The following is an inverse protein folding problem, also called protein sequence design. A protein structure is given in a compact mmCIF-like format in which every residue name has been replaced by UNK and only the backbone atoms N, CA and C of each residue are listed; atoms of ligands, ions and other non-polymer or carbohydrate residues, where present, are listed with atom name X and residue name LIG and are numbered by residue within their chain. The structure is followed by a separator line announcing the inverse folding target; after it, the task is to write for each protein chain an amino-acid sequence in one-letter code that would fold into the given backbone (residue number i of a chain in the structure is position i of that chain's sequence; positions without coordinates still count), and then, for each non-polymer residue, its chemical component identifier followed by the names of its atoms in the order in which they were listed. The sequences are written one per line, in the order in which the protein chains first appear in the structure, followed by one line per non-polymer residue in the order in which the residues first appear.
data_IF_849122139077
#
_entry.id   IF_849122139077
#
_cell.length_a   1.000
_cell.length_b   1.000
_cell.length_c   1.000
_cell.angle_alpha   90.00
_cell.angle_beta   90.00
_cell.angle_gamma   90.00
#
_symmetry.space_group_name_H-M   'P 1'
#
loop_
_entity.id
_entity.type
_entity.pdbx_description
1 polymer ?
#
# COMPACT_ATOMS: atom_id res chain seq x y z
N UNK A 1 -21.80 -22.68 -51.58
CA UNK A 1 -22.39 -23.47 -52.04
C UNK A 1 -22.96 -22.77 -53.36
N UNK A 2 -22.86 -23.63 -54.60
CA UNK A 2 -23.02 -22.60 -56.11
C UNK A 2 -24.69 -22.95 -56.30
N UNK A 3 -25.24 -22.04 -56.16
CA UNK A 3 -26.86 -22.20 -56.80
C UNK A 3 -27.31 -21.21 -58.05
N UNK A 4 -27.90 -21.49 -59.07
CA UNK A 4 -27.95 -21.17 -60.36
C UNK A 4 -29.42 -20.08 -60.24
N UNK A 5 -30.11 -18.68 -59.85
CA UNK A 5 -31.43 -18.66 -60.31
C UNK A 5 -31.18 -17.43 -61.17
N UNK A 6 -32.02 -17.76 -62.30
CA UNK A 6 -32.30 -16.87 -63.56
C UNK A 6 -31.39 -17.05 -64.42
N UNK A 7 -30.38 -18.15 -64.89
CA UNK A 7 -29.19 -17.74 -65.82
C UNK A 7 -28.21 -16.94 -65.02
N UNK A 8 -28.14 -15.84 -63.87
CA UNK A 8 -26.86 -15.77 -63.34
C UNK A 8 -26.07 -16.30 -62.26
N UNK A 9 -25.27 -16.00 -62.43
CA UNK A 9 -24.46 -16.98 -61.60
C UNK A 9 -23.93 -15.50 -60.11
N UNK A 10 -24.95 -15.95 -58.95
CA UNK A 10 -24.48 -15.33 -57.87
C UNK A 10 -23.48 -15.95 -56.76
N UNK A 11 -22.64 -15.50 -56.53
CA UNK A 11 -21.73 -15.92 -55.71
C UNK A 11 -22.31 -15.64 -54.30
N UNK A 12 -22.15 -16.62 -53.83
CA UNK A 12 -22.31 -16.48 -52.06
C UNK A 12 -20.87 -15.63 -51.53
N UNK A 13 -21.02 -14.92 -51.30
CA UNK A 13 -20.20 -13.90 -50.99
C UNK A 13 -19.41 -14.57 -49.23
N UNK A 14 -18.38 -14.76 -49.49
CA UNK A 14 -17.61 -15.79 -48.43
C UNK A 14 -17.61 -14.19 -47.22
N UNK A 15 -17.53 -13.26 -47.40
CA UNK A 15 -17.17 -12.02 -46.71
C UNK A 15 -18.36 -11.97 -44.85
N UNK A 16 -19.36 -12.33 -45.47
CA UNK A 16 -20.84 -12.52 -43.82
C UNK A 16 -19.30 -13.45 -42.76
N UNK A 17 -19.09 -14.35 -43.21
CA UNK A 17 -18.78 -14.99 -42.01
C UNK A 17 -16.86 -15.01 -41.76
N UNK A 18 -16.38 -13.90 -42.59
CA UNK A 18 -15.02 -13.28 -41.66
C UNK A 18 -15.41 -11.97 -40.80
N UNK A 19 -16.75 -11.38 -41.21
CA UNK A 19 -17.39 -10.17 -40.34
C UNK A 19 -18.12 -11.01 -39.04
N UNK A 20 -18.85 -12.21 -39.10
CA UNK A 20 -19.45 -12.09 -38.01
C UNK A 20 -18.01 -13.09 -37.08
N UNK A 21 -17.01 -14.04 -37.34
CA UNK A 21 -16.16 -14.23 -36.85
C UNK A 21 -15.06 -12.53 -36.08
N UNK A 22 -15.15 -12.04 -36.65
CA UNK A 22 -13.99 -10.90 -36.38
C UNK A 22 -14.85 -10.15 -35.11
N UNK A 23 -16.45 -9.71 -34.98
CA UNK A 23 -16.84 -9.75 -34.33
C UNK A 23 -17.67 -10.48 -33.17
N UNK A 24 -17.32 -11.97 -33.23
CA UNK A 24 -17.36 -12.54 -31.81
C UNK A 24 -15.83 -12.56 -31.18
N UNK A 25 -15.09 -12.53 -31.99
CA UNK A 25 -13.46 -12.43 -31.14
C UNK A 25 -13.37 -10.86 -30.70
N UNK A 26 -13.88 -9.88 -30.90
CA UNK A 26 -13.74 -8.38 -30.51
C UNK A 26 -14.90 -8.11 -29.57
N UNK A 27 -15.92 -9.15 -29.02
CA UNK A 27 -16.98 -9.33 -28.31
C UNK A 27 -15.99 -10.01 -27.21
N UNK A 28 -15.42 -10.91 -27.32
CA UNK A 28 -14.39 -11.91 -26.57
C UNK A 28 -13.69 -10.92 -25.89
N UNK A 29 -12.65 -10.20 -26.86
CA UNK A 29 -11.84 -9.35 -26.41
C UNK A 29 -12.35 -8.30 -25.35
N UNK A 30 -13.45 -7.60 -25.52
CA UNK A 30 -14.03 -6.95 -24.62
C UNK A 30 -14.71 -7.32 -23.39
N UNK A 31 -15.10 -8.44 -23.51
CA UNK A 31 -15.82 -9.41 -22.30
C UNK A 31 -14.59 -9.89 -21.44
N UNK A 32 -13.49 -9.93 -21.71
CA UNK A 32 -12.31 -10.34 -21.13
C UNK A 32 -11.58 -9.28 -20.50
N UNK A 33 -11.26 -8.43 -21.31
CA UNK A 33 -10.49 -7.10 -21.07
C UNK A 33 -11.27 -5.85 -19.91
N UNK A 34 -12.31 -5.71 -19.95
CA UNK A 34 -12.91 -4.85 -19.80
C UNK A 34 -12.99 -5.12 -18.32
N UNK A 35 -13.96 -6.78 -17.65
CA UNK A 35 -13.53 -6.20 -16.14
C UNK A 35 -12.31 -6.64 -15.73
N UNK A 36 -11.03 -7.39 -16.44
CA UNK A 36 -9.81 -7.00 -16.07
C UNK A 36 -9.08 -5.95 -15.80
N UNK A 37 -9.28 -5.14 -16.92
CA UNK A 37 -8.91 -3.67 -16.35
C UNK A 37 -9.98 -2.99 -15.21
N UNK A 38 -11.17 -3.09 -15.22
CA UNK A 38 -11.82 -2.51 -14.18
C UNK A 38 -11.38 -3.37 -12.51
N UNK A 39 -10.83 -4.77 -12.74
CA UNK A 39 -10.64 -5.11 -11.74
C UNK A 39 -8.65 -4.36 -11.21
N UNK A 40 -7.80 -4.27 -12.13
CA UNK A 40 -6.95 -3.91 -12.35
C UNK A 40 -6.93 -2.58 -11.48
N UNK A 41 -7.94 -1.46 -12.02
CA UNK A 41 -8.23 -0.49 -11.60
C UNK A 41 -8.73 -0.21 -10.08
N UNK A 42 -10.07 -1.35 -10.26
CA UNK A 42 -10.25 -1.03 -8.75
C UNK A 42 -9.12 -1.69 -7.70
N UNK A 43 -8.10 -1.90 -7.55
CA UNK A 43 -7.12 -2.74 -6.87
C UNK A 43 -6.32 -1.63 -7.01
N UNK A 44 -6.05 -1.13 -8.19
CA UNK A 44 -5.65 0.20 -7.38
C UNK A 44 -6.05 1.65 -6.52
N UNK A 45 -7.14 1.79 -7.16
CA UNK A 45 -7.69 2.63 -6.24
C UNK A 45 -7.66 2.42 -5.17
N UNK A 46 -8.08 1.02 -4.53
CA UNK A 46 -8.09 0.63 -3.03
C UNK A 46 -6.66 0.36 -2.52
N UNK A 47 -5.86 0.66 -3.12
CA UNK A 47 -4.44 0.55 -2.45
C UNK A 47 -4.10 1.86 -2.40
N UNK A 48 -4.65 2.81 -3.24
CA UNK A 48 -4.18 4.12 -2.67
C UNK A 48 -4.92 4.27 -1.78
N UNK A 49 -6.65 4.07 -1.10
CA UNK A 49 -7.14 4.54 -0.19
C UNK A 49 -6.97 3.94 1.50
N UNK A 50 -5.86 2.93 0.78
CA UNK A 50 -5.70 2.47 2.23
C UNK A 50 -4.26 2.53 2.32
N UNK A 51 -3.57 3.79 1.92
CA UNK A 51 -1.91 3.95 1.84
C UNK A 51 -2.44 4.46 3.87
N UNK A 52 -0.89 3.84 4.32
CA UNK A 52 -0.80 5.15 5.36
C UNK A 52 0.10 5.92 5.42
N UNK A 53 0.66 6.47 5.67
CA UNK A 53 1.54 7.67 5.94
C UNK A 53 2.06 8.46 6.86
N UNK A 54 3.23 7.76 7.24
CA UNK A 54 3.81 7.69 9.07
C UNK A 54 4.07 9.68 8.92
N UNK A 55 4.20 10.16 9.73
CA UNK A 55 5.47 11.70 9.73
C UNK A 55 5.63 11.82 11.56
N UNK A 56 6.73 12.45 11.11
CA UNK A 56 7.34 12.60 12.26
C UNK A 56 7.29 14.52 12.54
N UNK A 57 6.69 14.86 13.81
CA UNK A 57 6.46 16.35 14.34
C UNK A 57 7.18 16.49 15.46
N UNK A 58 7.62 17.37 15.98
CA UNK A 58 8.27 18.51 16.62
C UNK A 58 7.12 19.02 17.40
N UNK A 59 6.86 18.84 18.52
CA UNK A 59 5.50 18.98 19.74
C UNK A 59 6.15 20.65 20.07
N UNK A 60 7.49 20.49 20.78
CA UNK A 60 8.17 21.74 22.15
C UNK A 60 9.67 21.08 20.93
N UNK A 61 9.51 22.57 20.48
CA UNK A 61 10.86 23.44 19.50
C UNK A 61 10.95 24.47 20.60
N UNK A 62 11.84 23.84 21.82
CA UNK A 62 12.87 24.69 22.35
C UNK A 62 13.75 24.48 22.28
N UNK A 63 15.15 25.86 21.94
CA UNK A 63 16.00 25.71 21.49
C UNK A 63 16.75 25.20 22.92
N UNK A 64 16.60 25.35 24.38
CA UNK A 64 17.29 24.17 25.44
C UNK A 64 16.72 23.58 25.66
N UNK A 65 15.65 22.69 25.07
CA UNK A 65 15.38 21.75 25.99
C UNK A 65 15.47 20.44 24.66
N UNK A 66 15.49 18.93 25.51
CA UNK A 66 15.44 18.02 24.32
C UNK A 66 14.39 17.99 23.25
N UNK A 67 14.46 17.84 22.35
CA UNK A 67 13.06 18.52 21.11
C UNK A 67 12.32 16.79 21.40
N UNK A 68 11.24 17.41 21.67
CA UNK A 68 10.11 15.82 21.81
C UNK A 68 9.47 15.65 20.94
N UNK A 69 9.35 14.21 20.33
CA UNK A 69 8.91 14.17 19.32
C UNK A 69 7.81 13.76 19.32
N UNK A 70 6.89 13.50 18.18
CA UNK A 70 5.49 12.79 17.72
C UNK A 70 5.29 11.76 16.82
N UNK A 71 5.20 10.63 16.54
CA UNK A 71 4.63 10.19 14.87
C UNK A 71 2.82 10.37 15.12
N UNK A 72 2.69 10.41 13.88
CA UNK A 72 1.09 10.73 13.54
C UNK A 72 1.04 9.96 12.33
N UNK A 73 -0.36 9.18 11.97
CA UNK A 73 -0.78 8.66 10.73
C UNK A 73 -1.50 9.84 9.81
N UNK A 74 -0.62 10.47 9.04
CA UNK A 74 -1.50 11.41 8.37
C UNK A 74 -2.17 10.80 6.52
N UNK A 75 -2.22 9.20 6.42
CA UNK A 75 -2.84 8.66 5.75
C UNK A 75 -3.76 8.77 5.38
N UNK A 76 -5.00 7.34 4.42
CA UNK A 76 -5.90 6.91 4.51
C UNK A 76 -6.58 5.74 5.21
N UNK A 77 -5.16 5.14 5.43
CA UNK A 77 -5.53 3.41 5.95
C UNK A 77 -4.27 3.69 7.69
N UNK A 78 -4.86 2.31 7.67
CA UNK A 78 -3.92 2.30 9.22
C UNK A 78 -2.88 1.77 9.16
N UNK A 79 -1.49 2.43 9.70
CA UNK A 79 -0.12 1.54 9.75
C UNK A 79 -0.13 0.47 10.61
N UNK A 80 0.22 -0.73 10.39
CA UNK A 80 0.63 -1.95 10.84
C UNK A 80 2.02 -2.33 11.56
N UNK A 81 2.25 -2.51 12.53
CA UNK A 81 3.87 -2.96 12.80
C UNK A 81 5.03 -1.57 12.88
N UNK A 82 4.41 -0.82 13.74
CA UNK A 82 5.33 0.38 13.64
C UNK A 82 6.39 0.13 14.39
N UNK A 83 7.17 0.38 13.81
CA UNK A 83 8.86 0.85 14.02
C UNK A 83 9.24 2.03 14.12
N UNK A 84 9.99 2.86 15.05
CA UNK A 84 10.69 3.63 15.20
C UNK A 84 11.85 4.05 15.87
N UNK A 85 12.94 4.37 15.48
CA UNK A 85 14.45 4.20 15.78
C UNK A 85 15.34 5.76 15.41
N UNK A 86 16.24 5.53 15.78
CA UNK A 86 16.92 7.04 15.37
C UNK A 86 18.36 6.29 14.77
N UNK A 87 18.78 7.06 13.85
CA UNK A 87 20.00 6.65 12.92
C UNK A 87 21.37 6.63 14.40
N UNK A 88 22.14 6.20 13.64
CA UNK A 88 23.29 6.55 14.89
C UNK A 88 24.51 7.58 13.68
N UNK A 89 25.26 7.93 14.74
CA UNK A 89 26.32 9.29 14.40
C UNK A 89 26.75 8.77 12.07
N UNK A 90 26.94 7.31 11.99
CA UNK A 90 27.12 6.96 10.30
C UNK A 90 26.07 7.46 9.74
N UNK A 91 24.45 7.49 10.13
CA UNK A 91 23.23 7.49 9.35
C UNK A 91 22.71 6.17 9.00
N UNK A 92 23.48 5.26 10.26
CA UNK A 92 22.95 3.81 9.54
C UNK A 92 22.32 3.39 10.81
N UNK A 93 20.92 3.13 10.14
CA UNK A 93 19.92 2.64 11.62
C UNK A 93 19.76 1.60 12.09
N UNK A 94 20.62 1.41 13.13
CA UNK A 94 21.21 0.09 13.72
C UNK A 94 20.11 -0.80 14.35
N UNK A 95 19.93 -1.75 13.95
CA UNK A 95 19.05 -2.97 14.23
C UNK A 95 18.60 -3.29 15.85
N UNK A 96 19.69 -3.25 16.78
CA UNK A 96 19.12 -3.18 17.95
C UNK A 96 18.34 -2.07 18.45
N UNK A 97 18.48 -0.86 18.02
CA UNK A 97 17.72 0.42 18.62
C UNK A 97 15.83 0.73 17.61
N UNK A 98 15.53 0.14 17.43
CA UNK A 98 13.76 -0.36 17.14
C UNK A 98 12.93 -0.15 18.97
N UNK A 99 12.28 1.03 18.86
CA UNK A 99 11.15 0.55 19.46
C UNK A 99 9.50 0.28 18.89
N UNK A 100 8.99 -0.05 18.83
CA UNK A 100 7.75 -0.87 18.17
C UNK A 100 6.78 -0.06 19.11
N UNK A 101 5.76 0.11 18.53
CA UNK A 101 4.88 1.09 18.74
C UNK A 101 3.08 0.53 18.65
N UNK A 102 2.24 0.21 19.23
CA UNK A 102 1.04 -0.16 18.31
C UNK A 102 0.63 0.00 17.08
N UNK A 103 -0.47 -0.03 16.63
CA UNK A 103 -1.21 -0.05 15.02
C UNK A 103 -1.21 1.88 15.35
N UNK A 104 -1.18 1.98 14.59
CA UNK A 104 -1.91 3.85 14.37
C UNK A 104 -2.53 4.30 13.43
N UNK A 105 -3.76 4.07 13.99
CA UNK A 105 -4.96 4.94 12.87
C UNK A 105 -4.81 6.06 12.60
N UNK A 106 -5.78 6.54 11.44
CA UNK A 106 -5.39 7.76 11.29
C UNK A 106 -5.80 8.88 12.44
N UNK A 107 -5.20 9.69 12.23
CA UNK A 107 -4.95 10.94 12.98
C UNK A 107 -4.47 10.75 14.46
N UNK A 108 -4.30 9.47 14.69
CA UNK A 108 -3.92 8.96 16.36
C UNK A 108 -2.46 9.48 16.21
N UNK A 109 -2.03 10.01 17.29
CA UNK A 109 -0.63 10.23 17.52
C UNK A 109 -0.24 9.99 18.79
N UNK A 110 0.82 9.22 18.27
CA UNK A 110 2.25 8.71 19.74
C UNK A 110 3.36 9.69 20.16
N UNK A 111 3.85 9.71 21.27
CA UNK A 111 4.93 10.90 21.81
C UNK A 111 6.11 9.55 21.97
N UNK A 112 7.18 9.70 20.99
CA UNK A 112 8.25 9.25 21.33
C UNK A 112 9.19 9.30 22.63
N UNK A 113 9.64 8.44 22.84
CA UNK A 113 10.80 8.32 24.10
C UNK A 113 11.54 8.41 23.28
N UNK A 114 12.28 9.30 22.24
CA UNK A 114 13.41 9.02 21.60
C UNK A 114 13.86 10.31 21.69
N UNK A 115 15.24 10.65 21.58
CA UNK A 115 15.87 12.03 21.52
C UNK A 115 16.70 11.86 20.10
N UNK A 116 17.09 12.86 19.25
CA UNK A 116 17.70 12.25 18.44
C UNK A 116 17.45 13.77 17.27
N UNK A 117 18.04 13.81 16.22
CA UNK A 117 18.01 14.77 15.34
C UNK A 117 17.41 13.80 13.36
N UNK A 118 17.89 12.83 13.69
CA UNK A 118 17.72 11.57 12.69
C UNK A 118 16.83 10.68 12.83
N UNK A 119 15.53 10.60 12.96
CA UNK A 119 14.22 9.51 12.65
C UNK A 119 13.98 8.80 12.07
N UNK A 120 13.71 7.95 12.16
CA UNK A 120 13.09 6.86 11.03
C UNK A 120 11.55 6.00 12.22
N UNK A 121 11.05 5.71 10.86
CA UNK A 121 9.39 4.51 11.12
C UNK A 121 9.92 3.73 10.20
N UNK A 122 9.52 2.45 10.41
CA UNK A 122 8.98 1.48 9.30
C UNK A 122 7.35 0.95 9.81
N UNK A 123 6.92 0.50 8.87
CA UNK A 123 5.23 0.41 9.00
C UNK A 123 4.78 -0.59 7.44
N UNK A 124 3.83 -1.34 7.91
CA UNK A 124 3.00 -2.02 6.85
C UNK A 124 1.45 -1.35 6.27
N UNK A 125 1.13 -1.16 5.51
CA UNK A 125 -0.37 -1.02 5.56
C UNK A 125 -1.05 -2.48 5.45
N UNK A 126 -2.61 -2.10 5.36
CA UNK A 126 -3.33 -3.76 5.79
C UNK A 126 -2.98 -4.33 4.49
N UNK A 127 -2.64 -4.08 3.44
CA UNK A 127 -2.35 -4.99 2.05
C UNK A 127 -0.88 -5.70 1.86
N UNK A 128 -0.27 -5.26 3.32
CA UNK A 128 0.94 -5.98 3.39
C UNK A 128 2.53 -5.10 2.99
N UNK A 129 1.97 -4.20 2.22
CA UNK A 129 3.12 -2.96 1.62
C UNK A 129 3.46 -2.02 2.67
N UNK A 130 5.04 -2.57 2.87
CA UNK A 130 6.07 -1.79 3.68
C UNK A 130 6.25 -0.05 3.26
N UNK A 131 6.48 0.64 3.91
CA UNK A 131 6.92 1.77 3.63
C UNK A 131 7.68 1.75 4.72
N UNK A 132 8.63 3.10 4.54
CA UNK A 132 9.77 3.58 5.27
C UNK A 132 9.66 5.18 5.57
N UNK A 133 9.51 6.25 6.74
CA UNK A 133 9.62 7.14 6.92
C UNK A 133 10.50 7.70 7.48
N UNK A 134 11.19 8.65 7.19
CA UNK A 134 12.92 8.97 7.65
C UNK A 134 12.95 10.85 8.17
N UNK A 135 12.83 11.22 9.32
CA UNK A 135 12.94 12.84 9.46
C UNK A 135 14.63 12.81 10.12
N UNK A 136 15.06 14.15 9.05
CA UNK A 136 16.06 14.48 9.31
C UNK A 136 15.72 15.88 9.04
N UNK A 137 16.46 17.30 10.35
CA UNK A 137 16.28 18.34 10.45
C UNK A 137 14.59 18.66 10.25
N UNK A 138 13.57 18.22 10.70
CA UNK A 138 12.30 18.38 10.60
C UNK A 138 12.03 18.31 9.34
N UNK A 139 12.74 17.41 8.44
CA UNK A 139 11.76 17.16 7.09
C UNK A 139 11.35 15.57 7.04
N UNK A 140 10.42 15.16 6.30
CA UNK A 140 10.16 14.20 6.50
C UNK A 140 10.25 13.41 5.02
N UNK A 141 10.67 12.28 4.84
CA UNK A 141 11.21 11.75 3.68
C UNK A 141 10.57 10.13 3.54
N UNK A 142 9.65 10.14 2.54
CA UNK A 142 9.10 8.58 2.39
C UNK A 142 9.27 7.72 1.27
N UNK A 143 9.77 6.61 1.54
CA UNK A 143 10.19 5.67 1.01
C UNK A 143 9.18 4.32 0.95
N UNK A 144 8.79 3.86 -0.41
CA UNK A 144 7.82 2.75 -0.73
C UNK A 144 8.57 1.44 -1.18
N UNK A 145 8.29 0.73 -0.72
CA UNK A 145 8.56 -1.33 -1.00
C UNK A 145 10.00 -1.28 0.11
N UNK A 146 10.09 -0.48 1.12
CA UNK A 146 11.30 -0.94 1.51
C UNK A 146 11.21 -1.66 2.71
N UNK A 147 12.32 -2.97 2.79
CA UNK A 147 12.16 -3.80 3.81
C UNK A 147 12.77 -3.40 5.04
N UNK A 148 11.61 -4.29 5.82
CA UNK A 148 11.38 -3.58 7.88
C UNK A 148 12.65 -4.52 7.95
N UNK A 149 13.65 -3.53 8.78
CA UNK A 149 14.51 -4.29 9.66
C UNK A 149 14.24 -5.19 10.38
N UNK A 150 14.86 -6.79 10.58
CA UNK A 150 15.28 -7.42 11.24
C UNK A 150 15.07 -7.20 12.71
N UNK A 151 14.04 -7.45 13.64
CA UNK A 151 13.85 -7.16 14.90
C UNK A 151 13.64 -8.02 15.52
N UNK A 152 14.10 -8.78 16.56
CA UNK A 152 14.10 -9.84 17.48
C UNK A 152 12.49 -9.46 17.98
N UNK A 153 11.71 -10.58 17.74
CA UNK A 153 10.41 -10.14 17.95
C UNK A 153 9.89 -10.20 19.44
N UNK A 154 9.83 -8.90 20.17
CA UNK A 154 9.31 -8.80 21.58
C UNK A 154 8.17 -9.84 21.70
N UNK A 155 7.98 -10.27 23.09
CA UNK A 155 6.86 -11.17 23.49
C UNK A 155 5.32 -10.42 23.15
N UNK A 156 5.20 -9.20 22.93
CA UNK A 156 4.19 -8.68 23.08
C UNK A 156 3.92 -8.72 21.50
N UNK A 157 4.63 -9.19 20.76
CA UNK A 157 4.21 -9.33 19.31
C UNK A 157 2.99 -10.32 18.67
N UNK A 158 2.75 -11.27 20.10
CA UNK A 158 2.17 -12.31 19.14
C UNK A 158 0.14 -12.19 18.99
N UNK A 159 -0.12 -10.85 20.33
CA UNK A 159 -1.08 -10.85 20.72
C UNK A 159 -2.08 -9.93 19.99
N UNK A 160 -1.32 -9.04 19.41
CA UNK A 160 -2.22 -7.83 18.34
C UNK A 160 -2.51 -8.00 16.84
N UNK A 161 -1.72 -9.23 16.15
CA UNK A 161 -1.65 -9.55 14.80
C UNK A 161 -3.03 -10.62 15.08
N UNK A 162 -3.52 -11.09 16.32
CA UNK A 162 -4.66 -11.98 16.02
C UNK A 162 -5.90 -11.44 16.30
N UNK A 163 -5.58 -10.04 17.04
CA UNK A 163 -7.09 -9.66 17.66
C UNK A 163 -7.29 -8.50 16.29
N UNK A 164 -6.51 -8.74 14.85
CA UNK A 164 -7.05 -7.71 13.97
C UNK A 164 -7.54 -8.16 12.62
N UNK A 165 -6.75 -10.00 13.24
CA UNK A 165 -7.24 -10.94 11.59
C UNK A 165 -8.74 -11.41 12.54
N UNK A 166 -9.25 -11.52 13.94
CA UNK A 166 -10.60 -12.20 14.87
C UNK A 166 -11.59 -10.89 14.17
N UNK A 167 -11.64 -9.63 13.79
CA UNK A 167 -12.62 -8.27 13.72
C UNK A 167 -12.99 -8.93 12.60
N UNK A 168 -12.11 -9.29 11.38
CA UNK A 168 -12.51 -9.39 10.32
C UNK A 168 -13.57 -10.80 9.10
N UNK A 169 -13.67 -11.93 10.60
CA UNK A 169 -14.17 -12.91 11.13
C UNK A 169 -15.91 -13.04 11.37
N UNK A 170 -16.20 -12.28 12.04
CA UNK A 170 -17.50 -11.72 12.68
C UNK A 170 -18.85 -11.13 12.05
N UNK A 171 -18.11 -10.77 10.47
CA UNK A 171 -19.83 -10.10 10.31
C UNK A 171 -20.23 -10.75 8.81
N UNK A 172 -20.21 -12.30 8.71
CA UNK A 172 -20.87 -12.71 8.10
C UNK A 172 -21.66 -13.86 8.62
#
# INVERSE_FOLDING_TARGET
MKYIVDGNLIYESQVGGYFDVANDIATLIIAIFVPLLTYILYKRTRKADQRCLIVFRNVDFDPNEESTWVIENVGKGVALDVLVGTADSEKRYDAGKWTEYPALPVGKVYRLNLTGYELAAYYNDITGQSYRTVCCGHRNKIDENVPRPAVRPSHSHWSLSMEAGKKTKSET
#
